data_IF_591654546725
#
_entry.id   IF_591654546725
#
_cell.length_a   1.000
_cell.length_b   1.000
_cell.length_c   1.000
_cell.angle_alpha   90.00
_cell.angle_beta   90.00
_cell.angle_gamma   90.00
#
_symmetry.space_group_name_H-M   'P 1'
#
loop_
_entity.id
_entity.type
_entity.pdbx_description
1 polymer ?
#
# COMPACT_ATOMS: atom_id res chain seq x y z
N UNK A 1 57.53 -19.23 62.57
CA UNK A 1 57.65 -17.63 62.76
C UNK A 1 55.93 -17.09 61.23
N UNK A 2 55.65 -17.28 61.66
CA UNK A 2 54.21 -16.79 60.07
C UNK A 2 54.17 -15.44 59.99
N UNK A 3 54.78 -14.78 58.40
CA UNK A 3 54.57 -13.74 58.27
C UNK A 3 53.07 -13.89 57.51
N UNK A 4 52.45 -12.85 57.42
CA UNK A 4 51.49 -12.65 57.34
C UNK A 4 51.45 -11.41 56.11
N UNK A 5 51.55 -11.38 54.80
CA UNK A 5 51.08 -10.29 53.84
C UNK A 5 49.93 -9.88 53.49
N UNK A 6 49.68 -8.56 54.09
CA UNK A 6 48.62 -7.99 53.89
C UNK A 6 48.21 -6.98 52.69
N UNK A 7 47.65 -8.03 51.42
CA UNK A 7 47.34 -7.15 50.10
C UNK A 7 46.19 -6.76 50.19
N UNK A 8 46.62 -5.02 50.00
CA UNK A 8 45.59 -4.01 49.53
C UNK A 8 45.32 -4.04 47.70
N UNK A 9 43.46 -4.49 47.78
CA UNK A 9 43.02 -4.32 46.91
C UNK A 9 42.87 -2.84 47.06
N UNK A 10 43.14 -1.82 45.65
CA UNK A 10 43.12 -0.59 44.91
C UNK A 10 41.34 -1.04 44.43
N UNK A 11 40.07 -0.33 44.89
CA UNK A 11 39.55 -0.59 43.39
C UNK A 11 39.20 0.56 42.56
N UNK A 12 39.64 0.46 41.16
CA UNK A 12 39.55 1.10 40.01
C UNK A 12 38.13 1.11 39.71
N UNK A 13 37.26 2.20 39.81
CA UNK A 13 35.82 2.95 39.56
C UNK A 13 36.28 2.55 38.27
N UNK A 14 36.11 1.92 37.33
CA UNK A 14 35.67 2.01 35.57
C UNK A 14 34.39 2.55 35.57
N UNK A 15 34.09 4.08 35.46
CA UNK A 15 32.79 4.27 34.71
C UNK A 15 32.31 4.05 33.45
N UNK A 16 31.53 3.25 33.59
CA UNK A 16 30.77 2.71 32.10
C UNK A 16 30.22 3.72 31.85
N UNK A 17 30.52 4.95 30.90
CA UNK A 17 29.94 5.93 30.11
C UNK A 17 28.71 5.21 29.34
N UNK A 18 27.49 4.80 29.44
CA UNK A 18 26.41 4.32 28.51
C UNK A 18 26.15 5.61 27.28
N UNK A 19 26.97 5.22 26.17
CA UNK A 19 26.67 5.62 25.03
C UNK A 19 25.04 5.31 24.53
N UNK A 20 24.16 6.24 25.21
CA UNK A 20 22.95 6.35 24.70
C UNK A 20 22.53 6.76 23.16
N UNK A 21 23.40 5.52 22.16
CA UNK A 21 22.54 5.98 20.58
C UNK A 21 21.13 6.47 20.26
N UNK A 22 20.99 7.52 20.34
CA UNK A 22 19.37 7.29 19.37
C UNK A 22 18.79 6.32 18.77
N UNK A 23 18.01 5.50 19.43
CA UNK A 23 17.38 5.02 18.43
C UNK A 23 16.78 5.40 17.28
N UNK A 24 17.21 5.46 16.16
CA UNK A 24 16.26 5.73 15.53
C UNK A 24 15.36 5.34 14.67
N UNK A 25 13.69 5.94 14.78
CA UNK A 25 12.57 4.71 13.80
C UNK A 25 13.26 4.35 12.93
N UNK A 26 13.82 2.68 13.22
CA UNK A 26 13.35 2.17 11.81
C UNK A 26 12.26 2.00 11.44
N UNK A 27 12.14 2.78 10.60
CA UNK A 27 11.18 1.82 9.21
C UNK A 27 11.25 1.29 9.06
N UNK A 28 9.89 0.14 8.94
CA UNK A 28 9.95 -1.12 8.38
C UNK A 28 10.29 -1.00 7.10
N UNK A 29 11.62 -1.08 6.83
CA UNK A 29 12.11 -1.52 5.56
C UNK A 29 11.94 -2.82 4.43
N UNK A 30 10.86 -3.05 3.58
CA UNK A 30 10.46 -4.05 3.04
C UNK A 30 12.10 -4.55 2.75
N UNK A 31 12.46 -6.20 2.86
CA UNK A 31 13.07 -6.14 2.03
C UNK A 31 12.91 -7.74 1.13
N UNK A 32 14.02 -7.83 0.61
CA UNK A 32 13.84 -8.77 -0.89
C UNK A 32 14.28 -10.04 -0.71
N UNK A 33 13.68 -11.06 -1.31
CA UNK A 33 14.40 -12.59 -1.15
C UNK A 33 14.62 -12.91 -2.75
N UNK A 34 15.77 -13.11 -3.04
CA UNK A 34 16.02 -13.65 -4.45
C UNK A 34 15.58 -14.82 -4.96
N UNK A 35 14.71 -15.22 -5.88
CA UNK A 35 13.91 -15.99 -6.90
C UNK A 35 14.87 -16.62 -8.13
N UNK A 36 15.07 -17.86 -7.56
CA UNK A 36 16.03 -18.62 -8.55
C UNK A 36 15.42 -18.39 -10.14
N UNK A 37 15.72 -18.27 -11.00
CA UNK A 37 15.47 -17.66 -12.67
C UNK A 37 14.53 -18.90 -13.59
N UNK A 38 15.46 -20.06 -12.63
CA UNK A 38 14.68 -21.84 -13.51
C UNK A 38 13.01 -21.83 -12.90
N UNK A 39 12.50 -20.74 -12.25
CA UNK A 39 11.68 -21.49 -11.47
C UNK A 39 10.48 -20.24 -11.67
N UNK A 40 11.02 -18.98 -11.86
CA UNK A 40 10.01 -17.52 -12.14
C UNK A 40 10.47 -17.30 -13.99
N UNK A 41 9.43 -16.93 -14.51
CA UNK A 41 9.57 -16.45 -16.30
C UNK A 41 8.49 -14.94 -16.07
N UNK A 42 9.26 -14.32 -16.81
CA UNK A 42 8.38 -12.65 -17.16
C UNK A 42 7.87 -13.54 -18.84
N UNK A 43 6.44 -13.19 -18.64
CA UNK A 43 5.96 -13.39 -20.22
C UNK A 43 5.54 -12.40 -20.87
N UNK A 44 5.54 -12.39 -22.30
CA UNK A 44 5.01 -11.06 -23.38
C UNK A 44 3.46 -12.29 -23.63
N UNK A 45 2.22 -11.86 -22.62
CA UNK A 45 1.02 -12.27 -23.13
C UNK A 45 0.20 -11.73 -24.24
N UNK A 46 0.09 -12.62 -25.43
CA UNK A 46 -1.11 -11.92 -26.51
C UNK A 46 -1.85 -10.87 -25.68
N UNK A 47 -2.04 -9.55 -25.80
CA UNK A 47 -3.17 -8.78 -25.95
C UNK A 47 -4.00 -8.28 -27.13
N UNK A 48 -4.98 -8.09 -27.30
CA UNK A 48 -5.49 -8.24 -28.54
C UNK A 48 -5.27 -8.54 -29.99
N UNK A 49 -5.65 -7.89 -30.95
CA UNK A 49 -4.78 -7.86 -32.25
C UNK A 49 -3.56 -7.75 -32.56
N UNK A 50 -2.69 -6.64 -31.89
CA UNK A 50 -0.96 -6.45 -31.65
C UNK A 50 0.17 -5.93 -30.88
N UNK A 51 -1.21 -6.16 -29.64
CA UNK A 51 -0.75 -6.28 -28.05
C UNK A 51 -0.08 -6.85 -27.64
N UNK A 52 0.75 -6.73 -26.48
CA UNK A 52 1.28 -7.91 -25.44
C UNK A 52 1.09 -7.20 -24.24
N UNK A 53 0.80 -7.84 -22.48
CA UNK A 53 1.08 -7.66 -21.45
C UNK A 53 2.34 -8.48 -20.98
N UNK A 54 2.59 -7.97 -20.08
CA UNK A 54 3.03 -8.96 -18.45
C UNK A 54 2.32 -9.79 -17.65
N UNK A 55 3.22 -10.31 -17.56
CA UNK A 55 2.74 -11.54 -16.55
C UNK A 55 4.26 -12.26 -16.25
N UNK A 56 3.89 -12.59 -14.69
CA UNK A 56 5.23 -13.33 -14.39
C UNK A 56 4.41 -14.32 -13.67
N UNK A 57 5.31 -15.61 -13.68
CA UNK A 57 4.61 -17.20 -13.60
C UNK A 57 5.80 -17.60 -12.97
N UNK A 58 5.43 -18.06 -11.76
CA UNK A 58 6.16 -18.85 -10.96
C UNK A 58 5.60 -20.11 -10.55
N UNK A 59 7.17 -21.30 -11.05
CA UNK A 59 6.80 -22.73 -10.42
C UNK A 59 6.79 -22.96 -8.84
N UNK A 60 6.15 -23.67 -8.54
CA UNK A 60 6.23 -24.11 -7.12
C UNK A 60 6.85 -25.36 -6.83
N UNK A 61 7.76 -25.63 -6.26
CA UNK A 61 8.36 -26.69 -6.49
C UNK A 61 8.15 -28.03 -6.08
N UNK A 62 7.97 -28.85 -7.17
CA UNK A 62 7.62 -30.21 -6.45
C UNK A 62 6.16 -30.42 -6.86
N UNK A 63 5.80 -29.75 -7.22
CA UNK A 63 4.13 -29.53 -8.23
C UNK A 63 4.02 -29.79 -9.64
N UNK A 64 2.68 -29.61 -10.08
CA UNK A 64 2.75 -29.91 -11.14
C UNK A 64 2.90 -28.62 -12.31
N UNK A 65 3.75 -29.42 -13.43
CA UNK A 65 4.51 -28.36 -14.11
C UNK A 65 3.06 -27.12 -14.41
N UNK A 66 4.09 -25.35 -14.44
CA UNK A 66 3.35 -24.47 -15.10
C UNK A 66 3.63 -24.15 -16.34
N UNK A 67 4.36 -24.51 -17.49
CA UNK A 67 4.45 -24.12 -18.46
C UNK A 67 5.92 -25.13 -18.72
N UNK A 68 6.22 -25.20 -20.32
CA UNK A 68 6.47 -25.68 -21.09
C UNK A 68 7.60 -25.17 -21.57
N UNK A 69 8.28 -24.91 -22.06
CA UNK A 69 9.56 -23.97 -22.85
C UNK A 69 10.13 -24.39 -24.22
N UNK A 70 9.40 -23.87 -25.76
CA UNK A 70 10.10 -24.49 -26.81
C UNK A 70 10.68 -23.47 -27.38
N UNK A 71 11.86 -23.73 -28.71
CA UNK A 71 12.81 -22.71 -29.21
C UNK A 71 13.63 -22.39 -28.39
N UNK A 72 14.28 -20.73 -29.41
CA UNK A 72 15.48 -20.14 -28.15
C UNK A 72 14.77 -18.76 -29.23
N UNK A 73 14.29 -17.97 -30.52
CA UNK A 73 14.56 -17.23 -31.01
C UNK A 73 13.10 -17.16 -31.80
N UNK A 74 12.23 -16.54 -31.16
CA UNK A 74 11.94 -16.51 -29.79
C UNK A 74 11.48 -17.89 -29.10
N UNK A 75 11.80 -17.61 -27.73
CA UNK A 75 11.66 -19.26 -26.77
C UNK A 75 9.87 -18.48 -26.83
N UNK A 76 9.17 -20.06 -26.94
CA UNK A 76 7.75 -19.96 -26.83
C UNK A 76 7.08 -20.42 -25.24
N UNK A 77 6.98 -19.86 -24.86
CA UNK A 77 5.64 -20.47 -23.28
C UNK A 77 4.51 -21.29 -23.95
N UNK A 78 4.59 -22.33 -23.47
CA UNK A 78 3.45 -23.39 -23.28
C UNK A 78 2.77 -23.03 -22.15
N UNK A 79 1.95 -22.33 -21.92
CA UNK A 79 0.84 -21.78 -20.55
C UNK A 79 0.02 -22.50 -19.99
N UNK A 80 0.96 -24.20 -19.87
CA UNK A 80 -0.02 -25.37 -18.94
C UNK A 80 -0.69 -24.31 -17.72
N UNK A 81 -0.48 -23.57 -17.00
CA UNK A 81 -1.63 -22.89 -16.10
C UNK A 81 -3.05 -23.05 -16.58
N UNK A 82 -3.22 -22.69 -18.32
CA UNK A 82 -4.27 -22.46 -18.37
C UNK A 82 -5.33 -23.56 -18.93
N UNK A 83 -4.35 -25.07 -18.46
CA UNK A 83 -5.27 -26.41 -18.55
C UNK A 83 -5.90 -26.79 -17.79
N UNK A 84 -5.42 -26.39 -16.60
CA UNK A 84 -5.94 -27.40 -15.47
C UNK A 84 -5.89 -26.11 -13.99
N UNK A 85 -6.71 -26.40 -12.91
CA UNK A 85 -6.63 -26.14 -11.67
C UNK A 85 -4.87 -25.64 -11.21
N UNK A 86 -4.56 -24.44 -11.16
CA UNK A 86 -3.12 -24.65 -11.04
C UNK A 86 -2.50 -23.97 -9.59
N UNK A 87 -3.61 -23.99 -8.84
CA UNK A 87 -3.92 -23.61 -7.16
C UNK A 87 -2.68 -23.96 -6.25
N UNK A 88 -1.65 -23.52 -5.80
CA UNK A 88 -1.12 -24.47 -4.70
C UNK A 88 0.03 -25.05 -6.31
N UNK A 89 0.41 -25.10 -7.52
CA UNK A 89 1.04 -25.62 -8.34
C UNK A 89 2.15 -24.34 -8.82
N UNK A 90 1.24 -23.29 -9.43
CA UNK A 90 1.88 -21.79 -9.61
C UNK A 90 1.06 -20.85 -8.94
N UNK A 91 2.04 -19.79 -9.25
CA UNK A 91 2.11 -18.24 -8.62
C UNK A 91 1.87 -17.58 -9.99
N UNK A 92 1.00 -16.31 -10.02
CA UNK A 92 1.21 -16.01 -11.27
C UNK A 92 0.79 -14.28 -10.74
N UNK A 93 1.28 -13.44 -11.66
CA UNK A 93 1.36 -11.77 -10.96
C UNK A 93 0.86 -11.32 -12.42
N UNK A 94 0.07 -10.42 -13.15
CA UNK A 94 -0.44 -9.65 -14.06
C UNK A 94 -0.49 -8.43 -13.98
N UNK A 95 -0.35 -7.45 -13.12
CA UNK A 95 -0.49 -5.93 -13.58
C UNK A 95 0.26 -5.79 -11.77
N UNK A 96 0.36 -4.40 -11.56
CA UNK A 96 1.47 -3.50 -10.93
C UNK A 96 0.94 -3.68 -9.53
N UNK A 97 -0.16 -4.51 -8.89
CA UNK A 97 -0.56 -4.99 -7.39
C UNK A 97 0.67 -6.42 -7.37
N UNK A 98 0.89 -7.00 -8.40
CA UNK A 98 1.56 -8.17 -8.54
C UNK A 98 3.10 -8.55 -8.69
N UNK A 99 3.23 -6.85 -9.68
CA UNK A 99 5.16 -6.98 -9.45
C UNK A 99 5.34 -5.59 -9.44
N UNK A 100 6.76 -5.36 -9.46
CA UNK A 100 7.25 -3.89 -9.61
C UNK A 100 8.57 -3.58 -9.72
N UNK A 101 9.35 -2.57 -10.08
CA UNK A 101 10.98 -2.44 -10.21
C UNK A 101 11.33 -2.06 -8.72
N UNK A 102 12.65 -2.74 -8.51
CA UNK A 102 13.29 -2.41 -7.37
C UNK A 102 14.54 -1.91 -8.05
N UNK A 103 15.07 -0.47 -7.54
CA UNK A 103 16.64 -0.49 -8.21
C UNK A 103 16.92 -0.21 -7.07
N UNK A 104 18.37 -0.56 -7.23
CA UNK A 104 19.31 -0.58 -5.81
C UNK A 104 19.22 -0.62 -4.12
N UNK A 105 18.20 -1.61 -4.41
CA UNK A 105 17.82 -2.33 -2.88
C UNK A 105 16.64 -1.26 -2.49
N UNK A 106 15.85 -0.49 -3.64
CA UNK A 106 14.84 0.21 -3.46
C UNK A 106 14.08 0.30 -3.87
N UNK A 107 12.38 0.05 -3.62
CA UNK A 107 11.46 -0.32 -4.16
C UNK A 107 11.18 0.95 -4.79
N UNK A 108 10.94 1.38 -6.09
CA UNK A 108 10.61 1.78 -6.83
C UNK A 108 9.76 1.95 -8.09
N UNK A 109 8.30 1.20 -7.43
CA UNK A 109 7.09 1.13 -7.67
C UNK A 109 6.09 1.94 -8.04
N UNK A 110 6.29 3.26 -7.10
CA UNK A 110 5.97 4.55 -7.81
C UNK A 110 6.63 5.49 -9.26
N UNK A 111 7.81 5.25 -9.01
CA UNK A 111 8.93 6.03 -10.39
C UNK A 111 8.78 4.83 -11.69
N UNK A 112 8.61 3.90 -11.65
CA UNK A 112 8.53 3.16 -12.87
C UNK A 112 7.37 2.00 -13.27
N UNK A 113 6.51 1.91 -14.48
CA UNK A 113 5.71 1.19 -14.63
C UNK A 113 7.03 0.25 -15.50
N UNK A 114 6.31 -0.87 -16.12
CA UNK A 114 6.26 -2.21 -16.76
C UNK A 114 5.58 -2.24 -17.67
N UNK A 115 6.20 -2.04 -19.34
CA UNK A 115 5.28 -1.59 -19.94
C UNK A 115 6.21 -2.67 -21.41
N UNK A 116 5.45 -3.99 -21.98
CA UNK A 116 6.23 -4.91 -23.25
C UNK A 116 5.75 -4.28 -24.44
N UNK A 117 6.51 -3.82 -25.12
CA UNK A 117 6.54 -2.65 -25.96
C UNK A 117 7.17 -3.71 -27.46
N UNK A 118 6.67 -3.57 -28.71
CA UNK A 118 7.91 -4.19 -29.73
C UNK A 118 9.09 -3.13 -30.08
N UNK A 119 10.03 -3.29 -30.27
CA UNK A 119 11.22 -2.88 -30.78
C UNK A 119 11.67 -3.84 -32.20
N UNK A 120 11.99 -3.15 -33.02
CA UNK A 120 12.35 -3.75 -34.57
C UNK A 120 11.28 -5.37 -34.45
N UNK A 121 12.11 -6.04 -34.22
CA UNK A 121 11.63 -7.68 -34.89
C UNK A 121 11.70 -8.40 -33.35
N UNK A 122 12.01 -7.98 -32.12
CA UNK A 122 11.48 -8.41 -31.05
C UNK A 122 10.47 -7.46 -29.69
N UNK A 123 10.29 -8.16 -28.59
CA UNK A 123 9.35 -7.45 -27.53
C UNK A 123 10.17 -6.68 -26.28
N UNK A 124 10.51 -5.97 -26.06
CA UNK A 124 11.36 -5.32 -25.23
C UNK A 124 10.43 -4.75 -23.67
N UNK A 125 10.66 -5.42 -22.78
CA UNK A 125 10.16 -5.16 -21.06
C UNK A 125 10.57 -4.17 -20.89
N UNK A 126 10.20 -2.63 -20.41
CA UNK A 126 10.35 -1.79 -20.51
C UNK A 126 10.24 -1.20 -19.21
N UNK A 127 11.05 -0.59 -18.33
CA UNK A 127 10.80 0.52 -16.98
C UNK A 127 10.33 1.52 -17.57
N UNK A 128 9.43 2.27 -17.88
CA UNK A 128 9.29 3.95 -18.09
C UNK A 128 9.29 4.60 -16.88
N UNK A 129 10.19 5.57 -16.65
CA UNK A 129 10.03 6.51 -15.75
C UNK A 129 8.93 7.14 -15.63
N UNK A 130 8.00 7.37 -14.81
CA UNK A 130 7.03 8.73 -14.49
C UNK A 130 6.83 9.93 -14.76
N UNK A 131 8.26 10.23 -13.95
CA UNK A 131 8.68 11.66 -14.09
C UNK A 131 9.84 12.36 -15.01
N UNK A 132 10.89 11.56 -15.46
CA UNK A 132 12.23 11.90 -15.72
C UNK A 132 12.32 11.66 -17.61
N UNK A 133 11.11 10.51 -17.57
CA UNK A 133 11.28 9.93 -19.02
C UNK A 133 12.36 8.98 -19.51
N UNK A 134 12.49 8.09 -17.63
CA UNK A 134 13.54 7.01 -18.15
C UNK A 134 13.03 6.29 -18.93
N UNK A 135 13.69 5.00 -19.52
CA UNK A 135 13.63 3.98 -20.21
C UNK A 135 14.52 2.29 -19.74
N UNK A 136 14.36 1.97 -18.89
CA UNK A 136 15.51 1.01 -18.52
C UNK A 136 14.70 -0.38 -19.25
N UNK A 137 15.79 -0.64 -20.08
CA UNK A 137 15.33 -1.98 -20.60
C UNK A 137 15.36 -2.90 -20.04
N UNK A 138 14.39 -3.60 -19.17
CA UNK A 138 15.13 -4.99 -17.93
C UNK A 138 14.75 -5.97 -18.97
N UNK A 139 14.20 -6.53 -20.00
CA UNK A 139 14.41 -7.76 -21.04
C UNK A 139 13.56 -7.51 -21.97
N UNK A 140 14.06 -8.52 -22.95
CA UNK A 140 13.87 -9.10 -23.96
C UNK A 140 13.23 -10.46 -24.54
N UNK A 141 12.63 -10.43 -26.16
CA UNK A 141 11.92 -12.10 -26.61
C UNK A 141 13.19 -12.81 -27.39
N UNK A 142 13.95 -12.02 -27.95
CA UNK A 142 14.91 -12.69 -28.83
C UNK A 142 14.14 -13.00 -30.31
N UNK A 143 12.94 -11.97 -30.87
CA UNK A 143 12.21 -12.15 -31.86
C UNK A 143 10.68 -12.13 -31.37
N UNK A 144 10.01 -12.15 -32.38
CA UNK A 144 8.69 -12.20 -32.17
C UNK A 144 7.87 -12.84 -33.03
N UNK A 145 6.58 -13.97 -32.25
CA UNK A 145 5.69 -14.65 -32.73
C UNK A 145 4.45 -14.35 -32.71
N UNK A 146 3.62 -13.80 -33.40
CA UNK A 146 2.55 -13.16 -33.48
C UNK A 146 1.24 -14.59 -32.40
N UNK A 147 0.40 -14.12 -31.47
CA UNK A 147 -0.31 -14.88 -30.74
C UNK A 147 -0.10 -15.80 -30.52
N UNK A 148 1.47 -15.75 -29.66
CA UNK A 148 2.21 -16.40 -28.77
C UNK A 148 2.74 -16.28 -27.36
N UNK A 149 2.39 -16.78 -26.44
CA UNK A 149 3.22 -16.59 -25.31
C UNK A 149 4.74 -16.69 -25.58
N UNK A 150 5.28 -15.81 -25.32
CA UNK A 150 6.59 -15.24 -25.38
C UNK A 150 7.57 -15.26 -24.12
N UNK A 151 8.86 -16.08 -23.71
CA UNK A 151 9.52 -15.80 -22.59
C UNK A 151 10.06 -14.58 -22.90
N UNK A 152 10.44 -13.82 -22.10
CA UNK A 152 11.21 -12.36 -22.28
C UNK A 152 12.68 -13.11 -20.98
N UNK A 153 13.06 -12.77 -21.87
CA UNK A 153 15.06 -13.11 -20.98
C UNK A 153 15.41 -11.30 -20.30
N UNK A 154 15.72 -11.30 -19.05
CA UNK A 154 16.39 -10.19 -18.18
C UNK A 154 17.45 -9.96 -19.13
N UNK A 155 17.75 -8.68 -19.13
CA UNK A 155 19.39 -8.01 -19.45
C UNK A 155 19.99 -8.59 -18.02
N UNK A 156 21.42 -8.45 -18.65
CA UNK A 156 22.59 -8.06 -17.33
C UNK A 156 21.96 -7.13 -16.25
N UNK A 157 22.20 -7.46 -14.92
CA UNK A 157 22.13 -6.21 -14.22
C UNK A 157 20.58 -6.41 -13.83
N UNK A 158 19.58 -7.05 -14.26
CA UNK A 158 18.08 -7.62 -13.83
C UNK A 158 18.19 -9.19 -13.32
N UNK A 159 17.21 -9.14 -11.83
CA UNK A 159 17.25 -10.56 -11.54
C UNK A 159 15.79 -10.08 -10.86
N UNK A 160 15.22 -11.66 -10.39
CA UNK A 160 13.92 -11.74 -10.16
C UNK A 160 14.08 -11.69 -8.68
N UNK A 161 13.09 -10.87 -7.73
CA UNK A 161 13.20 -11.09 -6.34
C UNK A 161 11.90 -10.93 -5.98
N UNK A 162 11.66 -11.31 -4.73
CA UNK A 162 10.44 -11.62 -3.96
C UNK A 162 10.12 -10.38 -2.74
N UNK A 163 8.63 -9.81 -3.07
CA UNK A 163 9.02 -8.63 -1.23
C UNK A 163 9.18 -9.55 -0.81
N UNK A 164 9.77 -9.23 0.73
CA UNK A 164 9.55 -9.74 2.00
C UNK A 164 9.27 -8.85 2.96
N UNK A 165 8.76 -9.26 4.08
CA UNK A 165 8.34 -7.99 4.88
C UNK A 165 8.64 -8.81 6.43
N UNK A 166 9.10 -8.35 7.48
CA UNK A 166 9.91 -8.95 8.82
C UNK A 166 10.03 -10.67 8.55
N UNK A 167 10.87 -10.93 7.25
CA UNK A 167 10.90 -12.11 7.32
C UNK A 167 10.11 -13.13 6.38
N UNK A 168 8.97 -12.27 6.00
CA UNK A 168 7.40 -13.02 5.27
C UNK A 168 7.84 -12.82 3.81
N UNK A 169 8.03 -13.44 3.11
CA UNK A 169 8.01 -13.61 1.74
C UNK A 169 6.59 -12.98 1.10
N UNK A 170 5.96 -12.11 0.60
CA UNK A 170 4.76 -11.93 -0.15
C UNK A 170 4.91 -12.50 -1.74
N UNK A 171 3.46 -12.41 -2.15
CA UNK A 171 3.18 -12.90 -3.28
C UNK A 171 3.72 -11.93 -4.55
N UNK A 172 4.20 -10.49 -4.19
CA UNK A 172 4.50 -9.16 -5.08
C UNK A 172 6.25 -9.65 -5.81
N UNK A 173 6.30 -9.56 -6.67
CA UNK A 173 7.62 -9.33 -7.39
C UNK A 173 8.04 -8.48 -7.50
N UNK A 174 9.55 -8.40 -7.47
CA UNK A 174 10.57 -7.33 -8.12
C UNK A 174 11.06 -7.83 -9.11
N UNK A 175 11.16 -7.03 -10.31
CA UNK A 175 12.88 -6.90 -11.33
C UNK A 175 13.09 -6.36 -10.33
N UNK A 176 14.41 -6.62 -9.64
CA UNK A 176 15.22 -5.74 -9.43
C UNK A 176 16.47 -6.03 -10.24
N UNK A 177 16.89 -4.71 -10.23
CA UNK A 177 18.03 -3.77 -11.41
C UNK A 177 19.20 -3.26 -9.86
N UNK A 178 20.78 -3.88 -10.33
CA UNK A 178 21.58 -3.37 -9.80
C UNK A 178 22.03 -1.66 -10.99
N UNK A 179 22.21 -0.97 -10.87
CA UNK A 179 21.98 0.32 -11.70
C UNK A 179 23.71 0.18 -12.14
N UNK A 180 24.40 -0.32 -11.44
CA UNK A 180 26.09 -0.44 -11.66
C UNK A 180 26.20 -1.49 -12.68
N UNK A 181 25.79 -2.64 -12.25
CA UNK A 181 26.00 -3.93 -13.78
C UNK A 181 24.63 -3.36 -14.70
N UNK A 182 23.36 -2.61 -14.52
CA UNK A 182 22.98 -2.22 -15.71
C UNK A 182 23.94 -1.33 -16.63
N UNK A 183 24.22 -0.30 -16.18
CA UNK A 183 25.63 0.59 -16.75
C UNK A 183 26.46 -0.40 -17.26
N UNK A 184 27.47 -1.11 -16.77
CA UNK A 184 28.41 -1.66 -17.20
C UNK A 184 27.95 -2.75 -18.26
N UNK A 185 26.75 -3.00 -18.42
CA UNK A 185 25.69 -3.37 -19.49
C UNK A 185 25.38 -2.94 -20.64
N UNK A 186 25.96 -1.81 -20.50
CA UNK A 186 25.36 -0.58 -21.61
C UNK A 186 23.71 -0.01 -21.78
N UNK A 187 23.68 -0.21 -20.25
CA UNK A 187 21.99 -0.01 -20.47
C UNK A 187 22.38 1.52 -19.41
N UNK A 188 21.39 2.08 -19.34
CA UNK A 188 21.23 3.66 -18.81
C UNK A 188 20.80 3.53 -17.77
N UNK A 189 21.86 3.79 -16.62
CA UNK A 189 21.88 3.95 -15.58
C UNK A 189 20.77 5.23 -14.45
N UNK A 190 20.15 4.74 -14.04
CA UNK A 190 19.06 5.58 -13.25
C UNK A 190 19.36 6.52 -12.54
N UNK A 191 18.87 7.75 -12.45
CA UNK A 191 19.50 8.48 -11.66
C UNK A 191 18.80 8.09 -10.03
N UNK A 192 19.14 7.99 -9.44
CA UNK A 192 18.76 7.12 -8.16
C UNK A 192 18.31 8.44 -7.57
N UNK A 193 17.59 9.53 -7.62
CA UNK A 193 17.39 9.74 -6.47
C UNK A 193 15.86 9.07 -5.76
N UNK A 194 16.42 9.01 -4.40
CA UNK A 194 15.58 8.16 -3.00
C UNK A 194 14.51 8.36 -3.31
N UNK A 195 13.56 8.08 -3.61
CA UNK A 195 11.78 8.22 -3.53
C UNK A 195 11.39 7.95 -2.13
N UNK A 196 11.11 8.79 -1.81
CA UNK A 196 10.04 9.00 -0.82
C UNK A 196 8.62 8.83 -1.49
N UNK A 197 7.88 7.90 -0.92
CA UNK A 197 6.29 7.95 -1.69
C UNK A 197 5.72 9.30 -1.91
N UNK A 198 6.18 10.08 -2.57
CA UNK A 198 5.82 11.55 -2.80
C UNK A 198 4.84 11.70 -3.44
N UNK A 199 3.43 11.28 -3.73
CA UNK A 199 2.70 11.47 -4.81
C UNK A 199 2.21 13.08 -4.80
N UNK A 200 2.25 13.88 -5.83
CA UNK A 200 2.09 14.85 -6.20
C UNK A 200 0.85 16.01 -5.12
N UNK A 201 -0.03 14.98 -5.21
CA UNK A 201 -1.73 15.58 -4.75
C UNK A 201 -1.93 14.58 -3.05
N UNK A 202 -1.19 14.31 -2.41
CA UNK A 202 -1.23 14.05 -1.09
C UNK A 202 -0.70 14.91 0.23
N UNK A 203 0.13 15.96 -0.56
CA UNK A 203 0.57 16.70 0.25
C UNK A 203 -0.23 17.66 1.61
N UNK A 204 -1.33 17.51 1.47
CA UNK A 204 -2.12 18.17 2.18
C UNK A 204 -3.62 17.46 2.45
N UNK A 205 -3.31 16.25 2.52
CA UNK A 205 -4.56 15.10 2.44
C UNK A 205 -4.35 14.90 3.78
N UNK A 206 -5.29 14.33 4.60
CA UNK A 206 -5.22 14.45 6.07
C UNK A 206 -4.58 13.31 6.30
N UNK A 207 -4.72 11.99 5.53
CA UNK A 207 -4.57 10.88 5.57
C UNK A 207 -3.02 10.16 4.76
N UNK A 208 -2.30 11.51 4.80
CA UNK A 208 -1.00 11.51 3.55
C UNK A 208 0.08 10.16 4.21
N UNK A 209 -0.09 10.40 5.73
CA UNK A 209 0.79 9.22 6.54
C UNK A 209 0.45 7.95 6.22
N UNK A 210 -0.59 7.59 6.39
CA UNK A 210 -1.58 6.37 6.05
C UNK A 210 -1.70 5.83 4.69
N UNK A 211 -1.56 7.05 3.34
CA UNK A 211 -1.46 6.62 2.61
C UNK A 211 -0.07 6.12 2.15
N UNK A 212 1.14 6.91 2.87
CA UNK A 212 2.50 6.42 2.40
C UNK A 212 2.79 5.15 3.18
N UNK A 213 2.45 4.64 4.35
CA UNK A 213 2.62 3.76 3.99
C UNK A 213 1.76 2.38 3.88
N UNK A 214 0.11 2.66 3.95
CA UNK A 214 0.22 1.60 2.65
C UNK A 214 0.56 1.48 1.82
N UNK A 215 0.76 2.26 0.69
CA UNK A 215 1.54 1.97 -0.70
C UNK A 215 3.28 1.61 -0.50
N UNK A 216 3.49 1.82 1.13
CA UNK A 216 4.94 1.29 1.45
C UNK A 216 4.77 -0.44 1.22
N UNK A 217 3.13 -1.02 2.31
CA UNK A 217 3.15 -2.27 2.21
C UNK A 217 2.50 -2.86 1.22
N UNK A 218 2.40 -2.15 0.18
CA UNK A 218 2.10 -2.65 -1.58
C UNK A 218 0.41 -3.21 -1.44
N UNK A 219 -0.66 -2.70 -0.38
CA UNK A 219 -1.85 -3.11 -0.94
C UNK A 219 -2.87 -2.56 -1.15
N UNK A 220 -1.98 -1.24 -1.73
CA UNK A 220 -2.58 -0.03 -2.69
C UNK A 220 -1.48 0.39 -3.38
N UNK A 221 -2.06 0.89 -4.76
CA UNK A 221 -0.51 1.53 -5.40
C UNK A 221 -1.32 3.16 -5.59
N UNK A 222 -0.55 4.15 -6.17
CA UNK A 222 -0.87 5.11 -6.89
C UNK A 222 -0.85 5.16 -8.60
N UNK A 223 -1.43 5.96 -8.86
CA UNK A 223 -1.78 6.35 -10.54
C UNK A 223 -0.18 6.60 -11.52
N UNK A 224 -0.29 5.72 -12.82
CA UNK A 224 0.97 6.61 -13.74
C UNK A 224 1.32 7.28 -13.88
N UNK A 225 0.69 8.47 -13.49
CA UNK A 225 0.49 10.08 -13.57
C UNK A 225 1.59 10.71 -12.13
N UNK A 226 2.04 9.62 -10.78
CA UNK A 226 2.51 9.95 -9.78
C UNK A 226 1.27 10.93 -9.12
N UNK A 227 0.46 10.40 -9.27
CA UNK A 227 -0.81 10.69 -8.36
C UNK A 227 -1.30 9.42 -7.33
N UNK A 228 -2.06 9.54 -6.03
CA UNK A 228 -2.75 8.77 -5.50
C UNK A 228 -4.19 9.01 -5.43
N UNK A 229 -4.46 9.78 -6.48
CA UNK A 229 -6.35 10.62 -6.18
C UNK A 229 -6.99 10.33 -5.04
N UNK A 230 -6.61 11.47 -4.32
CA UNK A 230 -6.67 10.33 -2.78
C UNK A 230 -8.50 10.76 -2.47
N UNK A 231 -8.85 11.47 -3.28
CA UNK A 231 -10.26 12.03 -3.81
C UNK A 231 -11.54 11.39 -4.43
N UNK A 232 -10.57 10.06 -5.13
CA UNK A 232 -11.52 9.38 -6.22
C UNK A 232 -12.22 8.10 -5.31
N UNK A 233 -13.39 7.94 -5.71
CA UNK A 233 -14.00 7.19 -5.20
C UNK A 233 -13.68 5.71 -5.66
N UNK A 234 -13.12 4.52 -4.35
CA UNK A 234 -12.86 3.43 -4.59
C UNK A 234 -14.03 2.68 -5.07
N UNK A 235 -13.47 1.72 -6.11
CA UNK A 235 -14.70 0.28 -6.59
C UNK A 235 -14.28 -0.62 -5.52
N UNK A 236 -15.76 -1.62 -5.81
CA UNK A 236 -15.56 -2.61 -5.12
C UNK A 236 -14.55 -3.32 -5.45
N UNK A 237 -14.26 -3.42 -6.36
CA UNK A 237 -12.96 -4.96 -7.21
C UNK A 237 -11.60 -4.27 -6.20
N UNK A 238 -11.47 -3.17 -6.77
CA UNK A 238 -10.19 -2.14 -5.69
C UNK A 238 -10.19 -2.83 -4.49
N UNK A 239 -11.62 -2.48 -3.77
CA UNK A 239 -11.43 -2.71 -2.31
C UNK A 239 -10.82 -4.25 -2.07
N UNK A 240 -11.19 -5.24 -2.68
CA UNK A 240 -11.07 -6.27 -2.54
C UNK A 240 -9.47 -6.88 -2.83
N UNK A 241 -9.04 -6.41 -4.09
CA UNK A 241 -7.95 -6.34 -4.07
C UNK A 241 -6.79 -5.62 -2.79
N UNK A 242 -7.21 -4.72 -2.50
CA UNK A 242 -6.47 -3.66 -1.52
C UNK A 242 -6.39 -4.81 -0.44
N UNK A 243 -7.75 -5.20 0.29
CA UNK A 243 -8.00 -6.22 1.41
C UNK A 243 -6.90 -7.28 1.44
N UNK A 244 -7.05 -8.06 0.44
CA UNK A 244 -6.20 -9.10 0.17
C UNK A 244 -5.00 -8.89 0.50
N UNK A 245 -4.32 -8.10 -0.24
CA UNK A 245 -2.86 -6.90 -0.02
C UNK A 245 -2.93 -6.86 1.30
N UNK A 246 -3.74 -6.38 1.89
CA UNK A 246 -3.38 -6.18 3.42
C UNK A 246 -3.35 -7.45 4.24
N UNK A 247 -4.29 -7.94 3.76
CA UNK A 247 -4.15 -9.56 4.71
C UNK A 247 -3.01 -10.67 4.17
N UNK A 248 -2.63 -10.74 3.25
CA UNK A 248 -1.41 -11.07 2.90
C UNK A 248 0.35 -10.77 3.53
N UNK A 249 0.21 -9.47 3.93
CA UNK A 249 1.34 -8.61 4.82
C UNK A 249 1.45 -8.95 6.17
N UNK A 250 0.06 -9.75 6.92
CA UNK A 250 0.12 -10.30 8.37
C UNK A 250 0.86 -12.07 8.42
N UNK A 251 1.87 -11.81 8.80
CA UNK A 251 2.95 -13.23 9.31
C UNK A 251 1.63 -14.36 9.69
N UNK A 252 0.90 -14.20 10.50
CA UNK A 252 0.25 -14.71 11.02
C UNK A 252 -0.99 -15.43 10.13
N UNK A 253 -1.06 -14.63 9.34
CA UNK A 253 -2.28 -14.86 8.41
C UNK A 253 -1.85 -15.63 6.47
N UNK A 254 -1.69 -16.50 6.44
CA UNK A 254 -1.44 -17.79 5.58
C UNK A 254 -2.56 -17.72 4.65
N UNK A 255 -2.36 -16.95 3.44
CA UNK A 255 -3.12 -17.06 2.20
C UNK A 255 -3.07 -17.70 1.14
N UNK A 256 -3.62 -19.08 0.59
CA UNK A 256 -3.35 -19.26 -0.52
C UNK A 256 -3.91 -17.77 -1.80
N UNK A 257 -2.65 -18.01 -2.32
CA UNK A 257 -2.60 -17.09 -3.61
C UNK A 257 -4.27 -17.46 -4.83
N UNK A 258 -4.94 -16.49 -4.99
CA UNK A 258 -6.02 -16.79 -5.94
C UNK A 258 -5.39 -16.86 -6.89
N UNK A 259 -5.35 -18.09 -7.90
CA UNK A 259 -4.49 -18.33 -9.10
C UNK A 259 -5.70 -18.41 -10.15
N UNK A 260 -6.33 -18.78 -10.30
CA UNK A 260 -7.47 -18.87 -11.01
C UNK A 260 -8.70 -18.92 -11.27
N UNK A 261 -9.78 -18.71 -11.83
CA UNK A 261 -11.04 -18.95 -11.64
C UNK A 261 -11.47 -19.69 -12.73
N UNK A 262 -11.94 -20.79 -12.66
CA UNK A 262 -12.36 -22.14 -13.58
C UNK A 262 -14.08 -21.68 -13.80
N UNK A 263 -14.67 -21.00 -12.91
CA UNK A 263 -16.25 -20.27 -13.68
C UNK A 263 -15.90 -19.20 -12.83
N UNK A 264 -17.03 -18.03 -13.10
CA UNK A 264 -16.90 -16.77 -12.97
C UNK A 264 -17.67 -16.72 -11.66
N UNK A 265 -16.99 -16.14 -10.62
CA UNK A 265 -17.81 -15.64 -9.63
C UNK A 265 -18.49 -15.58 -8.85
N UNK A 266 -19.39 -14.42 -10.06
CA UNK A 266 -20.38 -13.75 -10.15
C UNK A 266 -21.10 -13.47 -11.97
N UNK A 267 -22.10 -13.53 -12.04
CA UNK A 267 -22.71 -13.14 -13.55
C UNK A 267 -22.23 -11.98 -14.20
N UNK A 268 -21.58 -11.45 -13.43
CA UNK A 268 -21.41 -9.84 -13.53
C UNK A 268 -19.74 -9.57 -14.08
N UNK A 269 -18.83 -10.28 -13.50
CA UNK A 269 -17.17 -11.12 -13.11
C UNK A 269 -16.58 -11.76 -13.92
N UNK A 270 -16.61 -11.73 -15.25
CA UNK A 270 -15.48 -12.43 -16.45
C UNK A 270 -14.39 -12.79 -15.45
N UNK A 271 -13.93 -14.49 -15.78
CA UNK A 271 -13.34 -15.16 -15.41
C UNK A 271 -11.59 -14.52 -15.49
N UNK A 272 -11.88 -14.28 -16.86
CA UNK A 272 -10.55 -13.51 -17.01
C UNK A 272 -10.10 -11.69 -16.40
N UNK A 273 -11.22 -11.44 -15.87
CA UNK A 273 -10.64 -10.11 -15.72
C UNK A 273 -9.61 -9.90 -14.47
N UNK A 274 -9.30 -8.97 -14.00
CA UNK A 274 -7.43 -9.05 -13.18
C UNK A 274 -7.90 -9.07 -11.56
N UNK A 275 -9.47 -8.75 -11.53
CA UNK A 275 -9.49 -8.78 -10.18
C UNK A 275 -10.65 -10.33 -9.13
N UNK A 276 -11.09 -11.00 -10.79
CA UNK A 276 -11.97 -12.25 -10.92
C UNK A 276 -11.38 -13.14 -9.56
N UNK A 277 -9.90 -13.64 -9.54
CA UNK A 277 -9.45 -14.50 -8.70
C UNK A 277 -9.78 -13.92 -7.04
N UNK A 278 -9.30 -13.13 -6.96
CA UNK A 278 -9.40 -12.04 -5.19
C UNK A 278 -11.00 -12.09 -5.12
N UNK A 279 -12.03 -11.95 -6.30
CA UNK A 279 -13.26 -11.61 -5.74
C UNK A 279 -13.88 -12.87 -5.19
N UNK A 280 -13.33 -14.31 -6.10
CA UNK A 280 -14.07 -15.53 -5.94
C UNK A 280 -13.13 -15.44 -4.41
N UNK A 281 -12.21 -15.78 -4.26
CA UNK A 281 -11.54 -15.72 -2.68
C UNK A 281 -12.43 -15.25 -1.70
N UNK A 282 -12.72 -13.99 -2.25
CA UNK A 282 -12.83 -12.99 -0.85
C UNK A 282 -14.46 -13.43 -0.81
N UNK A 283 -15.38 -14.24 -1.54
CA UNK A 283 -16.47 -14.87 -1.56
C UNK A 283 -16.51 -15.73 -1.25
N UNK A 284 -15.31 -17.04 -1.13
CA UNK A 284 -15.50 -18.31 -0.93
C UNK A 284 -15.21 -18.22 0.77
N UNK A 285 -14.59 -17.61 1.45
CA UNK A 285 -14.23 -16.93 2.17
C UNK A 285 -14.56 -15.66 3.72
N UNK A 286 -15.74 -15.51 2.86
CA UNK A 286 -17.37 -14.44 3.15
C UNK A 286 -17.09 -13.09 3.21
N UNK A 287 -16.22 -12.34 2.89
CA UNK A 287 -15.75 -11.12 2.71
C UNK A 287 -16.53 -10.44 2.41
N UNK A 288 -16.90 -10.91 1.11
CA UNK A 288 -17.89 -9.93 0.56
C UNK A 288 -19.13 -10.45 0.03
N UNK A 289 -20.27 -9.99 -0.22
CA UNK A 289 -21.56 -10.49 -0.59
C UNK A 289 -21.83 -9.98 -1.75
N UNK A 290 -22.61 -10.64 -2.74
CA UNK A 290 -22.97 -10.24 -4.43
C UNK A 290 -24.55 -9.18 -3.77
N UNK A 291 -24.63 -8.41 -4.95
CA UNK A 291 -25.91 -8.04 -4.37
C UNK A 291 -27.42 -9.26 -4.64
N UNK A 292 -28.79 -8.65 -3.95
CA UNK A 292 -29.47 -9.96 -4.57
C UNK A 292 -29.99 -10.21 -5.56
N UNK A 293 -29.74 -9.43 -6.87
CA UNK A 293 -29.92 -9.88 -7.93
C UNK A 293 -28.73 -11.02 -8.55
N UNK A 294 -28.20 -11.06 -7.42
CA UNK A 294 -26.54 -11.98 -7.76
C UNK A 294 -25.71 -11.49 -8.58
N UNK A 295 -25.75 -9.87 -8.52
CA UNK A 295 -24.17 -9.48 -9.08
C UNK A 295 -23.46 -8.98 -8.15
N UNK A 296 -22.25 -8.49 -8.62
CA UNK A 296 -20.85 -7.98 -7.88
C UNK A 296 -21.37 -6.73 -8.05
N UNK A 297 -21.16 -6.13 -8.82
CA UNK A 297 -20.85 -4.86 -9.57
C UNK A 297 -19.05 -4.25 -9.14
N UNK A 298 -18.37 -5.07 -10.09
CA UNK A 298 -16.94 -4.67 -9.65
C UNK A 298 -16.64 -3.07 -9.75
N UNK A 299 -16.95 -2.63 -10.89
CA UNK A 299 -16.77 -1.11 -11.29
C UNK A 299 -17.83 -0.15 -9.99
N UNK A 300 -18.97 -0.47 -9.67
CA UNK A 300 -19.35 0.56 -9.05
C UNK A 300 -18.57 0.88 -7.39
N UNK A 301 -18.52 2.32 -7.10
CA UNK A 301 -18.05 2.66 -6.45
C UNK A 301 -18.78 1.99 -5.15
N UNK A 302 -17.87 1.88 -3.96
CA UNK A 302 -18.29 1.12 -2.48
C UNK A 302 -18.90 2.05 -1.37
N UNK A 303 -19.19 2.57 -0.73
CA UNK A 303 -19.66 2.93 0.38
C UNK A 303 -19.28 2.82 1.40
N UNK A 304 -19.28 4.26 2.64
CA UNK A 304 -18.64 4.07 3.28
C UNK A 304 -18.79 2.68 4.50
N UNK A 305 -20.12 2.50 4.49
CA UNK A 305 -20.47 1.60 5.19
C UNK A 305 -20.35 -0.02 4.62
N UNK A 306 -20.55 -0.39 3.51
CA UNK A 306 -19.78 -1.14 3.21
C UNK A 306 -18.35 -1.56 2.60
N UNK A 307 -17.62 -0.67 2.82
CA UNK A 307 -15.71 -0.48 3.43
C UNK A 307 -15.81 -1.52 4.71
N UNK A 308 -16.80 -0.91 5.79
CA UNK A 308 -16.18 -0.88 6.70
C UNK A 308 -16.64 -2.11 7.30
N UNK A 309 -17.86 -2.68 6.79
CA UNK A 309 -18.35 -4.13 6.75
C UNK A 309 -17.19 -4.84 6.04
N UNK A 310 -16.87 -4.77 5.28
CA UNK A 310 -15.66 -5.47 4.64
C UNK A 310 -14.58 -5.90 5.29
N UNK A 311 -14.07 -4.51 5.72
CA UNK A 311 -12.95 -4.72 6.78
C UNK A 311 -13.00 -4.86 8.11
N UNK A 312 -14.03 -5.08 8.46
CA UNK A 312 -14.67 -5.92 9.97
C UNK A 312 -14.38 -7.51 9.89
N UNK A 313 -15.68 -8.27 8.47
CA UNK A 313 -15.19 -9.31 8.42
C UNK A 313 -13.98 -9.90 8.26
N UNK A 314 -13.12 -8.86 7.38
CA UNK A 314 -12.04 -9.41 7.09
C UNK A 314 -10.51 -9.59 8.28
N UNK A 315 -10.87 -8.53 9.27
CA UNK A 315 -10.66 -8.24 10.62
C UNK A 315 -11.03 -9.87 10.83
N UNK A 316 -12.18 -10.16 11.40
CA UNK A 316 -12.70 -11.73 11.93
C UNK A 316 -12.12 -12.78 11.37
N UNK A 317 -11.98 -12.83 9.79
CA UNK A 317 -11.09 -13.51 8.97
C UNK A 317 -9.74 -13.76 9.48
N UNK A 318 -8.59 -12.87 9.29
CA UNK A 318 -7.76 -12.87 9.76
C UNK A 318 -7.22 -13.21 11.68
N UNK A 319 -8.29 -13.02 12.27
CA UNK A 319 -8.32 -13.92 14.02
C UNK A 319 -8.42 -14.67 13.70
N UNK A 320 -9.49 -15.38 13.19
CA UNK A 320 -9.65 -17.16 12.95
C UNK A 320 -8.22 -17.54 12.21
N UNK A 321 -7.69 -17.09 10.90
CA UNK A 321 -6.43 -17.52 10.64
C UNK A 321 -5.42 -17.81 11.92
N UNK A 322 -5.51 -16.80 12.25
CA UNK A 322 -4.36 -16.69 14.02
C UNK A 322 -4.89 -17.84 14.87
N UNK A 323 -5.92 -18.82 14.52
CA UNK A 323 -6.44 -19.51 15.84
C UNK A 323 -7.12 -18.93 16.81
N UNK A 324 -7.39 -17.57 16.79
CA UNK A 324 -8.36 -17.06 17.74
C UNK A 324 -9.63 -17.21 17.20
N UNK A 325 -11.14 -16.51 18.61
CA UNK A 325 -12.11 -16.07 18.29
C UNK A 325 -12.09 -15.12 17.26
N UNK A 326 -13.14 -15.10 16.46
CA UNK A 326 -13.53 -14.33 15.42
C UNK A 326 -14.15 -13.10 16.41
N UNK A 327 -13.94 -12.34 17.64
CA UNK A 327 -14.52 -11.65 18.27
C UNK A 327 -13.34 -10.26 18.00
N UNK A 328 -14.10 -9.27 17.75
CA UNK A 328 -13.10 -8.38 17.74
C UNK A 328 -12.78 -7.41 18.96
N UNK A 329 -11.65 -7.68 20.07
CA UNK A 329 -11.67 -6.44 21.08
C UNK A 329 -11.06 -5.33 20.94
N UNK A 330 -12.00 -4.34 21.51
CA UNK A 330 -11.81 -3.09 21.28
C UNK A 330 -11.09 -2.49 22.18
N UNK A 331 -10.20 -1.49 21.62
CA UNK A 331 -9.26 -1.01 22.61
C UNK A 331 -9.28 0.42 22.83
N UNK A 332 -10.71 1.19 22.65
CA UNK A 332 -10.80 2.75 22.63
C UNK A 332 -12.56 2.42 22.60
N UNK A 333 -12.70 3.60 23.28
CA UNK A 333 -14.23 3.94 23.18
C UNK A 333 -15.09 3.97 21.96
N UNK A 334 -16.50 3.69 21.81
CA UNK A 334 -17.00 3.90 20.13
C UNK A 334 -17.17 5.14 20.34
N UNK A 335 -16.93 5.84 19.07
CA UNK A 335 -17.55 7.24 18.50
C UNK A 335 -19.25 6.94 18.43
N UNK A 336 -19.66 8.17 19.12
CA UNK A 336 -21.41 8.22 18.58
C UNK A 336 -21.13 9.13 17.64
N UNK A 337 -21.75 8.88 16.38
CA UNK A 337 -21.80 9.21 15.06
C UNK A 337 -23.55 9.71 14.66
N UNK A 338 -23.85 11.23 14.86
CA UNK A 338 -25.01 11.83 14.14
C UNK A 338 -25.81 11.33 13.21
N UNK A 339 -25.58 10.48 12.14
CA UNK A 339 -25.93 10.33 11.09
C UNK A 339 -26.28 8.47 10.79
N UNK A 340 -26.17 7.89 11.90
CA UNK A 340 -25.81 5.99 11.94
C UNK A 340 -27.06 5.90 12.63
N UNK A 341 -27.60 5.97 13.05
CA UNK A 341 -28.61 5.26 14.29
C UNK A 341 -29.77 4.14 13.37
N UNK A 342 -29.97 4.84 13.11
CA UNK A 342 -31.02 3.66 12.03
C UNK A 342 -30.82 3.32 10.87
N UNK A 343 -28.80 3.14 10.48
CA UNK A 343 -28.49 2.37 9.59
C UNK A 343 -28.35 0.98 9.46
N UNK A 344 -28.27 0.12 8.57
CA UNK A 344 -27.97 -1.04 8.23
C UNK A 344 -26.33 -1.53 8.96
N UNK A 345 -25.72 -0.94 8.98
CA UNK A 345 -24.43 -1.39 9.14
C UNK A 345 -23.90 -0.45 10.69
N UNK A 346 -25.10 0.18 11.45
CA UNK A 346 -24.77 0.94 12.55
C UNK A 346 -24.20 0.46 13.73
N UNK A 347 -24.26 -1.49 13.76
CA UNK A 347 -23.27 -1.79 14.75
C UNK A 347 -22.02 -1.90 14.46
N UNK A 348 -22.09 -2.06 13.08
CA UNK A 348 -20.54 -2.77 12.48
C UNK A 348 -19.88 -1.12 12.49
N UNK A 349 -20.10 -0.14 12.13
CA UNK A 349 -19.44 1.19 12.53
C UNK A 349 -19.21 1.74 14.02
N UNK A 350 -20.23 1.55 14.65
CA UNK A 350 -19.49 1.22 16.18
C UNK A 350 -18.49 0.49 16.60
N UNK A 351 -18.90 -0.80 16.55
CA UNK A 351 -17.90 -1.46 16.41
C UNK A 351 -16.11 -1.50 16.30
N UNK A 352 -16.66 -1.00 14.73
CA UNK A 352 -15.02 -0.69 13.95
C UNK A 352 -14.41 0.67 14.46
N UNK A 353 -15.16 1.72 14.90
CA UNK A 353 -14.98 2.83 15.58
C UNK A 353 -14.12 2.12 16.90
N UNK A 354 -14.64 1.48 17.90
CA UNK A 354 -13.77 1.30 18.98
C UNK A 354 -12.78 0.21 18.41
N UNK A 355 -12.64 -0.06 17.27
CA UNK A 355 -11.70 -1.25 16.63
C UNK A 355 -10.46 -0.27 16.31
N UNK A 356 -9.94 0.22 16.96
CA UNK A 356 -8.63 0.87 16.42
C UNK A 356 -8.94 1.98 15.70
N UNK A 357 -10.02 2.88 15.96
CA UNK A 357 -10.64 3.79 15.34
C UNK A 357 -10.48 3.72 13.70
N UNK A 358 -11.15 1.89 13.12
CA UNK A 358 -11.20 1.66 11.67
C UNK A 358 -12.53 2.92 11.32
N UNK A 359 -13.18 2.61 12.06
CA UNK A 359 -14.36 3.93 11.34
C UNK A 359 -14.16 5.28 12.02
N UNK A 360 -13.63 5.98 11.44
CA UNK A 360 -13.69 7.66 11.90
C UNK A 360 -14.63 8.42 11.07
N UNK A 361 -14.46 9.83 11.76
CA UNK A 361 -15.46 10.85 11.38
C UNK A 361 -15.16 10.92 9.90
N UNK A 362 -15.46 11.28 8.58
CA UNK A 362 -15.46 12.10 7.45
C UNK A 362 -14.33 13.00 8.07
N UNK A 363 -12.96 13.24 7.20
CA UNK A 363 -12.46 14.08 7.07
C UNK A 363 -11.71 13.91 9.11
N UNK A 364 -11.65 12.80 9.55
CA UNK A 364 -11.54 12.64 10.62
C UNK A 364 -11.90 14.20 11.41
N UNK A 365 -13.48 15.18 11.13
CA UNK A 365 -13.50 16.04 11.65
C UNK A 365 -15.44 16.03 11.82
N UNK A 366 -15.62 16.34 13.17
CA UNK A 366 -16.96 16.30 13.94
C UNK A 366 -17.52 15.01 14.50
N UNK A 367 -18.65 14.53 14.16
CA UNK A 367 -19.33 13.69 14.60
C UNK A 367 -20.42 12.50 13.26
N UNK A 368 -20.21 13.39 12.34
CA UNK A 368 -20.64 12.69 11.19
C UNK A 368 -19.62 11.44 10.42
N UNK A 369 -20.62 10.21 10.41
CA UNK A 369 -19.83 9.11 9.16
C UNK A 369 -20.08 9.03 7.88
N UNK A 370 -21.26 9.74 7.89
CA UNK A 370 -21.32 9.81 6.38
C UNK A 370 -21.76 8.13 5.62
N UNK A 371 -22.10 6.72 5.80
CA UNK A 371 -22.48 5.62 5.74
C UNK A 371 -22.22 5.79 4.37
N UNK A 372 -23.45 6.31 3.72
CA UNK A 372 -24.27 5.95 2.01
C UNK A 372 -23.17 6.48 1.32
N UNK A 373 -22.42 7.44 1.26
CA UNK A 373 -21.25 8.19 0.76
C UNK A 373 -20.32 7.34 0.17
N UNK A 374 -19.76 7.57 -1.22
CA UNK A 374 -18.38 6.97 -1.84
C UNK A 374 -17.33 7.18 -0.56
N UNK A 375 -16.84 5.64 -0.43
CA UNK A 375 -15.59 5.67 0.42
C UNK A 375 -14.11 6.08 -0.70
N UNK A 376 -13.69 7.00 -0.69
CA UNK A 376 -12.59 8.04 -0.82
C UNK A 376 -11.08 6.93 -0.89
N UNK A 377 -10.39 7.14 -1.87
CA UNK A 377 -9.25 6.77 -1.67
C UNK A 377 -8.47 6.25 -0.56
N UNK A 378 -8.03 7.92 -0.27
CA UNK A 378 -7.19 7.86 0.70
C UNK A 378 -7.84 7.39 2.64
N UNK A 379 -8.94 7.54 2.47
CA UNK A 379 -9.71 7.03 3.57
C UNK A 379 -10.22 5.67 3.71
N UNK A 380 -10.18 4.74 2.70
CA UNK A 380 -9.74 3.58 2.41
C UNK A 380 -9.02 2.96 2.78
N UNK A 381 -7.27 3.57 2.16
CA UNK A 381 -6.14 3.14 2.35
C UNK A 381 -5.98 3.50 4.02
N UNK A 382 -6.32 3.97 4.93
CA UNK A 382 -6.17 4.87 6.11
C UNK A 382 -7.04 3.24 7.08
N UNK A 383 -8.17 3.41 6.90
CA UNK A 383 -9.05 2.24 7.43
C UNK A 383 -8.38 1.25 7.30
N UNK A 384 -8.17 0.60 6.29
CA UNK A 384 -7.54 -0.52 5.72
C UNK A 384 -6.12 -0.44 6.72
N UNK A 385 -5.48 0.34 6.59
CA UNK A 385 -3.99 0.22 6.86
C UNK A 385 -4.08 0.01 9.33
N UNK A 386 -5.49 0.62 9.30
CA UNK A 386 -5.74 0.46 11.10
C UNK A 386 -6.19 -0.39 11.28
N UNK A 387 -6.88 -1.36 10.46
CA UNK A 387 -7.58 -2.90 10.87
C UNK A 387 -6.53 -3.76 10.78
N UNK A 388 -5.23 -3.37 9.59
CA UNK A 388 -4.22 -4.34 9.58
C UNK A 388 -2.97 -4.09 10.67
N UNK A 389 -2.96 -3.12 11.22
CA UNK A 389 -2.31 -2.45 12.59
C UNK A 389 -2.51 -3.23 13.96
N UNK A 390 -4.11 -3.04 13.92
CA UNK A 390 -4.86 -3.27 14.87
C UNK A 390 -4.82 -4.76 15.08
N UNK A 391 -4.52 -6.16 13.93
CA UNK A 391 -4.79 -7.09 14.15
C UNK A 391 -2.89 -8.04 14.44
N UNK A 392 -1.87 -7.14 14.17
CA UNK A 392 -0.84 -7.26 14.48
C UNK A 392 -0.21 -6.93 15.94
N UNK A 393 -0.99 -5.88 16.43
CA UNK A 393 -0.56 -5.43 17.91
C UNK A 393 0.49 -4.02 17.86
N UNK A 394 0.47 -3.69 16.49
CA UNK A 394 1.16 -2.48 16.48
C UNK A 394 0.56 -1.37 16.84
N UNK A 395 0.39 -0.37 17.75
CA UNK A 395 0.07 0.70 18.06
C UNK A 395 0.44 2.01 17.55
N UNK A 396 -0.28 2.67 16.93
CA UNK A 396 -0.17 3.87 16.26
C UNK A 396 0.60 4.88 17.40
N UNK A 397 2.13 5.52 17.07
CA UNK A 397 2.52 6.24 17.65
C UNK A 397 1.59 7.43 17.34
N UNK A 398 1.26 7.92 18.23
CA UNK A 398 0.80 9.25 18.27
C UNK A 398 1.60 10.21 18.02
N UNK A 399 1.68 11.25 17.23
CA UNK A 399 2.64 12.10 16.91
C UNK A 399 1.98 13.42 17.57
N UNK A 400 2.06 13.36 18.45
CA UNK A 400 2.04 14.49 19.18
C UNK A 400 3.04 15.32 19.11
N UNK A 401 3.07 15.76 18.28
CA UNK A 401 4.55 17.26 17.82
C UNK A 401 3.53 18.41 17.54
N UNK A 402 2.45 18.71 18.53
CA UNK A 402 1.97 20.21 18.91
C UNK A 402 2.98 20.29 19.57
N UNK A 403 3.38 21.69 19.33
CA UNK A 403 4.78 22.34 20.03
C UNK A 403 3.79 23.82 20.69
N UNK A 404 3.89 23.03 22.33
CA UNK A 404 3.98 23.80 23.23
C UNK A 404 4.77 24.75 23.38
N UNK A 405 4.59 25.74 22.79
CA UNK A 405 5.72 27.12 23.09
C UNK A 405 5.18 27.77 24.34
N UNK A 406 5.62 27.11 25.47
CA UNK A 406 6.19 27.73 26.98
C UNK A 406 6.40 29.20 26.67
N UNK A 407 5.29 29.86 27.15
CA UNK A 407 5.69 31.16 27.51
C UNK A 407 6.01 30.94 28.69
N UNK A 408 7.64 31.16 29.00
CA UNK A 408 7.81 31.01 30.06
C UNK A 408 8.27 32.78 30.72
N UNK A 409 7.84 33.57 31.48
CA UNK A 409 7.64 34.24 32.64
C UNK A 409 8.82 34.76 32.47
N UNK A 410 9.10 36.38 32.20
CA UNK A 410 9.88 37.27 32.68
C UNK A 410 9.18 38.23 33.62
N UNK A 411 8.99 38.17 34.96
CA UNK A 411 8.90 38.83 36.17
C UNK A 411 10.02 39.76 35.97
N UNK A 412 10.25 41.22 36.54
CA UNK A 412 11.21 41.98 36.87
C UNK A 412 11.06 43.14 35.93
N UNK A 413 10.67 44.11 35.89
CA UNK A 413 11.14 45.22 36.71
C UNK A 413 10.14 46.75 36.76
N UNK A 414 9.92 46.66 37.64
CA UNK A 414 10.14 48.24 38.57
C UNK A 414 9.90 49.40 37.79
N UNK A 415 8.66 49.49 38.48
CA UNK A 415 8.07 51.17 38.10
C UNK A 415 9.02 52.25 38.62
N UNK A 416 9.08 53.51 38.27
CA UNK A 416 8.17 54.30 38.83
C UNK A 416 7.58 55.75 38.17
N UNK A 417 6.08 56.01 38.60
CA UNK A 417 5.72 57.14 39.01
C UNK A 417 5.93 58.63 38.05
N UNK A 418 5.69 58.83 36.75
CA UNK A 418 4.79 60.37 37.47
C UNK A 418 4.05 60.94 36.44
N UNK A 419 2.80 61.54 36.75
CA UNK A 419 2.16 62.69 36.71
C UNK A 419 1.83 63.25 34.93
N UNK A 420 0.09 63.57 35.07
CA UNK A 420 -0.32 64.16 34.78
C UNK A 420 -0.98 65.09 33.18
N UNK A 421 -1.93 64.58 32.95
CA UNK A 421 -2.64 66.05 32.95
C UNK A 421 -3.72 66.46 31.16
N UNK A 422 -4.73 66.29 31.30
CA UNK A 422 -5.61 66.96 30.21
C UNK A 422 -6.09 66.88 29.15
N UNK A 423 -7.11 66.51 29.02
CA UNK A 423 -8.06 67.62 28.53
C UNK A 423 -8.97 66.67 27.18
N UNK A 424 -10.36 66.78 27.48
CA UNK A 424 -11.39 66.75 26.57
C UNK A 424 -11.21 68.03 25.09
N UNK A 425 -11.75 67.20 24.46
CA UNK A 425 -13.30 68.26 23.63
C UNK A 425 -13.80 67.15 22.98
N UNK A 426 -15.02 67.46 22.95
CA UNK A 426 -16.49 66.97 22.48
C UNK A 426 -16.45 67.17 20.81
N UNK A 427 -17.01 66.52 19.80
CA UNK A 427 -18.57 67.11 19.21
C UNK A 427 -18.45 66.73 18.03
N UNK A 428 -19.47 65.72 17.72
CA UNK A 428 -20.72 66.37 17.32
C UNK A 428 -20.70 65.25 16.08
N UNK A 429 -21.78 64.31 15.77
CA UNK A 429 -22.42 63.86 15.10
C UNK A 429 -23.11 64.86 14.11
N UNK A 430 -23.23 64.65 12.57
CA UNK A 430 -24.76 65.08 12.17
C UNK A 430 -24.69 63.66 11.27
N UNK A 431 -26.32 62.90 11.30
CA UNK A 431 -27.60 62.81 10.77
C UNK A 431 -27.52 62.76 9.12
N UNK A 432 -27.94 62.12 8.51
CA UNK A 432 -28.98 62.29 7.36
C UNK A 432 -28.70 62.95 6.03
N UNK A 433 -29.19 61.62 4.98
CA UNK A 433 -30.15 61.76 3.80
C UNK A 433 -30.20 60.54 3.24
N UNK A 434 -31.67 60.42 3.00
CA UNK A 434 -32.42 59.42 1.93
C UNK A 434 -32.29 59.87 0.52
N UNK A 435 -31.85 59.06 -0.45
CA UNK A 435 -32.90 59.08 -1.42
C UNK A 435 -32.74 58.00 -2.55
N UNK A 436 -33.46 56.83 -2.57
CA UNK A 436 -34.81 56.54 -3.75
C UNK A 436 -34.25 57.09 -4.98
N UNK A 437 -34.67 55.68 -5.30
CA UNK A 437 -34.87 55.71 -7.40
C UNK A 437 -34.45 55.12 -8.26
N UNK A 438 -34.40 53.71 -8.99
CA UNK A 438 -34.83 53.41 -9.85
C UNK A 438 -33.94 53.50 -11.36
N UNK A 439 -33.47 52.89 -12.15
CA UNK A 439 -34.02 52.31 -13.36
C UNK A 439 -33.55 50.23 -13.46
#
# INVERSE_FOLDING_TARGET
MKLSTKLKFAAIFTGAIALTTPLLPVFAQFSEEPVPEDRVLAVAVPAGAIGYSLAVIEQIPGQKDCFALNGSDPTIVNPLWTTFDFTGSCSRATDSNGYSVRLDGQDTSLDYRLDVVPKGDELQLIARGYQDNSNLVVGQTNGIKQGEYLKINLNPGWEFSKKAYEGKVLGHYFFSGDSTAIAAAGGSAPTTTASSSNFSDINRDTYKNEIQEAVGLGFIAGFKDNTFRPTDSLTREQLVSMIYGALETLDSVNLESPTSVPTQPYPDVDSSRWSASKIQWAKENDLVEGYPDGSFRPDTPVTRAELITVLENAAKFAKMKQGETAQLVTNQDPVNFSDVDNHWAANTIETMSAYCGVASPDREVGDSFNPDTPAQRNYAAAATLRTRNCLTGTKETENTDMQDTDMQDTQDMQDPQDSQDMQDTDMQDPQDTENTEEN
#
